data_IF_076826312119
#
_entry.id   IF_076826312119
#
_cell.length_a   1.000
_cell.length_b   1.000
_cell.length_c   1.000
_cell.angle_alpha   90.00
_cell.angle_beta   90.00
_cell.angle_gamma   90.00
#
_symmetry.space_group_name_H-M   'P 1'
#
loop_
_entity.id
_entity.type
_entity.pdbx_description
1 polymer ?
#
# COMPACT_ATOMS: atom_id res chain seq x y z
N UNK A 1 21.04 10.94 -12.47
CA UNK A 1 22.20 10.53 -11.41
C UNK A 1 21.61 9.53 -10.54
N UNK A 2 21.16 8.40 -10.67
CA UNK A 2 20.87 7.81 -9.17
C UNK A 2 21.96 7.16 -8.62
N UNK A 3 21.08 7.48 -6.94
CA UNK A 3 21.81 7.58 -6.07
C UNK A 3 21.61 6.41 -4.55
N UNK A 4 21.88 5.96 -3.30
CA UNK A 4 21.48 5.10 -2.24
C UNK A 4 21.83 5.57 -1.67
N UNK A 5 20.93 5.26 -0.56
CA UNK A 5 20.80 5.83 0.97
C UNK A 5 21.86 4.82 1.59
N UNK A 6 22.55 4.88 2.74
CA UNK A 6 22.76 3.74 3.63
C UNK A 6 22.27 2.51 4.07
N UNK A 7 21.08 2.45 3.76
CA UNK A 7 20.34 1.10 4.01
C UNK A 7 19.88 0.78 2.54
N UNK A 8 20.77 1.31 0.89
CA UNK A 8 20.56 0.39 -0.16
C UNK A 8 19.46 1.31 -0.78
N UNK A 9 18.30 1.89 -0.18
CA UNK A 9 17.17 2.90 -1.10
C UNK A 9 17.63 4.35 -1.66
N UNK A 10 16.55 4.07 -2.84
CA UNK A 10 16.62 4.91 -3.99
C UNK A 10 16.76 6.33 -3.19
N UNK A 11 17.78 7.28 -3.62
CA UNK A 11 17.77 8.55 -3.15
C UNK A 11 17.53 9.70 -4.60
N UNK A 12 16.93 10.51 -4.45
CA UNK A 12 16.18 11.34 -3.77
C UNK A 12 14.77 10.55 -3.51
N UNK A 13 14.09 10.52 -2.25
CA UNK A 13 12.65 9.41 -2.20
C UNK A 13 12.10 10.38 -2.83
N UNK A 14 11.52 9.36 -4.27
CA UNK A 14 10.21 10.26 -5.03
C UNK A 14 8.55 9.29 -4.45
N UNK A 15 7.92 10.33 -3.83
CA UNK A 15 6.65 9.12 -3.48
C UNK A 15 5.71 9.11 -4.47
N UNK A 16 5.69 7.55 -4.85
CA UNK A 16 4.86 7.39 -5.87
C UNK A 16 3.22 7.48 -5.43
N UNK A 17 2.51 8.22 -5.92
CA UNK A 17 1.08 8.04 -5.45
C UNK A 17 0.66 7.26 -5.93
N UNK A 18 0.06 5.65 -5.17
CA UNK A 18 -0.62 4.76 -5.64
C UNK A 18 -1.85 4.58 -5.12
N UNK A 19 -3.13 4.51 -5.68
CA UNK A 19 -4.20 4.08 -4.89
C UNK A 19 -4.35 2.56 -4.64
N UNK A 20 -5.05 2.32 -3.57
CA UNK A 20 -5.42 0.84 -3.02
C UNK A 20 -5.85 0.01 -4.72
N UNK A 21 -6.73 1.17 -5.25
CA UNK A 21 -7.29 0.40 -6.45
C UNK A 21 -6.19 -0.09 -7.79
N UNK A 22 -5.44 1.01 -7.99
CA UNK A 22 -4.01 1.04 -8.78
C UNK A 22 -3.29 -0.56 -7.99
N UNK A 23 -2.64 -0.28 -7.11
CA UNK A 23 -2.39 -1.64 -6.42
C UNK A 23 -2.89 -3.03 -6.39
N UNK A 24 -4.08 -3.10 -6.07
CA UNK A 24 -4.94 -4.52 -6.71
C UNK A 24 -4.77 -4.81 -8.27
N UNK A 25 -4.87 -3.96 -9.23
CA UNK A 25 -4.48 -4.03 -10.54
C UNK A 25 -3.33 -4.31 -10.98
N UNK A 26 -2.38 -3.59 -10.45
CA UNK A 26 -1.29 -4.01 -11.00
C UNK A 26 -0.48 -5.44 -10.47
N UNK A 27 -0.79 -5.72 -9.35
CA UNK A 27 0.27 -6.20 -8.31
C UNK A 27 -0.52 -7.80 -7.89
N UNK A 28 -2.01 -7.40 -8.00
CA UNK A 28 -2.74 -8.60 -7.26
C UNK A 28 -3.28 -9.66 -8.16
N UNK A 29 -4.55 -8.66 -9.45
CA UNK A 29 -5.11 -9.82 -10.47
C UNK A 29 -4.14 -10.54 -11.05
N UNK A 30 -3.31 -9.93 -11.54
CA UNK A 30 -2.02 -10.57 -12.63
C UNK A 30 -1.78 -11.93 -11.96
N UNK A 31 -1.95 -12.05 -10.61
CA UNK A 31 -1.57 -13.30 -10.01
C UNK A 31 -2.69 -14.24 -9.93
N UNK A 32 -2.92 -14.70 -10.68
CA UNK A 32 -4.61 -15.47 -11.02
C UNK A 32 -4.33 -17.03 -10.06
N UNK A 33 -3.17 -17.64 -9.98
CA UNK A 33 -3.21 -18.85 -8.97
C UNK A 33 -2.75 -18.69 -7.82
N UNK A 34 -2.61 -17.43 -7.04
CA UNK A 34 -2.54 -17.12 -6.00
C UNK A 34 -3.80 -16.46 -5.10
N UNK A 35 -4.48 -17.43 -4.44
CA UNK A 35 -5.49 -17.10 -3.89
C UNK A 35 -5.00 -15.95 -2.54
N UNK A 36 -3.76 -16.48 -1.87
CA UNK A 36 -3.47 -15.99 -0.85
C UNK A 36 -3.02 -14.63 -1.12
N UNK A 37 -2.56 -14.33 -2.54
CA UNK A 37 -2.68 -12.84 -2.73
C UNK A 37 -3.56 -12.06 -2.25
N UNK A 38 -4.80 -12.36 -3.31
CA UNK A 38 -6.06 -11.69 -3.57
C UNK A 38 -6.34 -11.75 -1.39
N UNK A 39 -6.34 -12.87 -0.94
CA UNK A 39 -6.93 -12.71 0.04
C UNK A 39 -6.32 -11.45 0.89
N UNK A 40 -4.73 -11.74 1.07
CA UNK A 40 -3.73 -11.02 1.84
C UNK A 40 -3.97 -9.34 1.35
N UNK A 41 -4.29 -8.95 -0.07
CA UNK A 41 -5.38 -7.61 -0.08
C UNK A 41 -6.20 -7.85 0.01
N UNK A 42 -7.00 -7.99 0.65
CA UNK A 42 -8.82 -7.65 1.05
C UNK A 42 -8.38 -7.35 2.50
N UNK A 43 -7.56 -8.67 3.25
CA UNK A 43 -7.40 -8.34 4.46
C UNK A 43 -6.62 -7.04 4.76
N UNK A 44 -5.82 -6.23 4.02
CA UNK A 44 -4.68 -5.30 4.17
C UNK A 44 -5.91 -3.76 4.17
N UNK A 45 -6.90 -4.11 3.30
CA UNK A 45 -7.47 -2.99 2.05
C UNK A 45 -8.88 -2.69 3.38
N UNK A 46 -9.29 -3.59 4.18
CA UNK A 46 -10.19 -3.78 5.09
C UNK A 46 -9.74 -3.45 6.45
N UNK A 47 -8.25 -3.19 6.68
CA UNK A 47 -7.56 -2.98 7.87
C UNK A 47 -7.64 -1.34 7.69
N UNK A 48 -7.24 -1.31 6.72
CA UNK A 48 -7.22 0.32 6.25
C UNK A 48 -8.42 0.87 6.56
N UNK A 49 -9.61 0.62 6.06
CA UNK A 49 -10.66 1.26 5.83
C UNK A 49 -11.22 1.52 7.46
N UNK A 50 -11.01 0.83 8.41
CA UNK A 50 -11.08 0.22 9.80
C UNK A 50 -10.69 1.49 10.79
N UNK A 51 -8.80 1.48 10.25
CA UNK A 51 -8.03 2.60 10.69
C UNK A 51 -8.41 3.68 10.57
N UNK A 52 -9.22 4.25 9.01
CA UNK A 52 -9.31 5.42 9.10
C UNK A 52 -10.68 5.93 9.56
N UNK A 53 -11.85 5.06 10.09
CA UNK A 53 -12.78 5.35 10.53
C UNK A 53 -12.34 5.76 11.99
N UNK A 54 -11.63 4.95 12.08
CA UNK A 54 -11.21 4.82 14.03
C UNK A 54 -10.45 6.56 14.13
N UNK A 55 -9.51 6.98 12.91
CA UNK A 55 -9.09 8.22 12.79
C UNK A 55 -9.95 9.50 12.85
N UNK A 56 -10.59 9.51 11.90
CA UNK A 56 -11.92 10.52 12.28
C UNK A 56 -13.07 10.54 13.53
N UNK A 57 -12.61 9.37 14.33
CA UNK A 57 -13.05 9.91 15.34
C UNK A 57 -12.28 10.32 16.58
N UNK A 58 -11.28 10.32 16.45
CA UNK A 58 -10.05 10.95 17.36
C UNK A 58 -10.11 12.45 17.46
N UNK A 59 -10.13 13.37 18.14
CA UNK A 59 -10.11 14.75 18.38
C UNK A 59 -8.68 15.11 17.08
N UNK A 60 -8.97 15.96 16.48
CA UNK A 60 -8.18 16.80 15.68
C UNK A 60 -7.52 17.63 16.92
N UNK A 61 -6.21 17.43 17.31
CA UNK A 61 -5.33 18.09 17.65
C UNK A 61 -4.92 19.05 17.01
#
# INVERSE_FOLDING_TARGET
MVTFDQNGNLFPYSRIPLSLPAIETWFVIPFTESLTRKILFRSFTAYHAALFEVLKLLPQQ
#
